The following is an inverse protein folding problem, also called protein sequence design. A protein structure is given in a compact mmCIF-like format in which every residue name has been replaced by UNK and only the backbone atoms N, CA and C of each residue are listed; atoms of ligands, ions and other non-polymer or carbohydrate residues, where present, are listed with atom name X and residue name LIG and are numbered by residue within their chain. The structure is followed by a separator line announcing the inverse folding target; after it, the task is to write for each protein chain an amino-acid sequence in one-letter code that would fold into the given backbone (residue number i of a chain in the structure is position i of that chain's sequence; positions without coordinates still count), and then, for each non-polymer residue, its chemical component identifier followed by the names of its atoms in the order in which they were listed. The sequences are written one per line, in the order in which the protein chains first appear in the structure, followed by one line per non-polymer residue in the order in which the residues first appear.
data_IF_310429792336
#
_entry.id   IF_310429792336
#
_cell.length_a   1.000
_cell.length_b   1.000
_cell.length_c   1.000
_cell.angle_alpha   90.00
_cell.angle_beta   90.00
_cell.angle_gamma   90.00
#
_symmetry.space_group_name_H-M   'P 1'
#
loop_
_entity.id
_entity.type
_entity.pdbx_description
1 polymer ?
#
# COMPACT_ATOMS: atom_id res chain seq x y z
N UNK A 1 40.81 -43.04 -20.19
CA UNK A 1 41.69 -42.64 -18.68
C UNK A 1 41.57 -40.70 -18.40
N UNK A 2 40.58 -40.79 -17.29
CA UNK A 2 40.27 -39.54 -16.51
C UNK A 2 41.29 -38.94 -15.65
N UNK A 3 42.09 -37.69 -16.85
CA UNK A 3 42.96 -37.08 -16.33
C UNK A 3 42.73 -36.53 -14.75
N UNK A 4 43.57 -37.11 -13.25
CA UNK A 4 43.34 -36.64 -11.92
C UNK A 4 42.87 -35.34 -11.38
N UNK A 5 43.37 -34.76 -12.25
CA UNK A 5 43.15 -32.63 -12.65
C UNK A 5 41.84 -32.40 -12.90
N UNK A 6 41.28 -33.38 -13.48
CA UNK A 6 40.29 -32.30 -14.12
C UNK A 6 38.66 -33.36 -13.22
N UNK A 7 38.93 -34.41 -11.87
CA UNK A 7 38.18 -35.07 -11.39
C UNK A 7 37.20 -34.01 -10.34
N UNK A 8 36.28 -34.18 -9.69
CA UNK A 8 36.05 -33.30 -9.18
C UNK A 8 34.49 -34.43 -8.29
N UNK A 9 34.33 -34.33 -6.80
CA UNK A 9 33.19 -35.16 -6.42
C UNK A 9 32.09 -34.53 -6.20
N UNK A 10 30.91 -34.68 -6.51
CA UNK A 10 29.76 -33.61 -6.14
C UNK A 10 29.20 -33.96 -4.80
N UNK A 11 29.04 -32.43 -4.51
CA UNK A 11 28.20 -32.21 -3.32
C UNK A 11 27.00 -33.14 -3.29
N UNK A 12 27.21 -33.64 -1.89
CA UNK A 12 25.38 -34.69 -2.07
C UNK A 12 25.26 -36.05 -2.26
N UNK A 13 26.76 -36.47 -3.48
CA UNK A 13 26.58 -37.61 -3.92
C UNK A 13 27.23 -39.01 -3.30
N UNK A 14 27.30 -38.75 -1.70
CA UNK A 14 27.17 -39.82 -0.84
C UNK A 14 26.00 -40.18 -0.20
N UNK A 15 24.88 -40.59 -1.10
CA UNK A 15 24.08 -41.92 -0.86
C UNK A 15 24.12 -43.05 -0.57
N UNK A 16 24.13 -43.75 0.91
CA UNK A 16 24.28 -45.06 0.76
C UNK A 16 25.28 -45.80 0.51
N UNK A 17 26.48 -44.90 0.55
CA UNK A 17 28.60 -45.54 0.78
C UNK A 17 28.37 -44.77 -0.59
N UNK A 18 27.80 -44.74 -1.36
CA UNK A 18 27.96 -44.23 -3.25
C UNK A 18 28.44 -42.75 -3.21
N UNK A 19 29.57 -42.35 -4.48
CA UNK A 19 29.82 -41.35 -4.43
C UNK A 19 29.80 -40.90 -5.70
N UNK A 20 29.73 -39.72 -6.60
CA UNK A 20 29.57 -39.27 -7.65
C UNK A 20 30.64 -38.49 -8.02
N UNK A 21 31.96 -38.98 -9.21
CA UNK A 21 32.28 -38.61 -9.40
C UNK A 21 32.31 -37.72 -11.03
N UNK A 22 32.79 -36.30 -10.94
CA UNK A 22 32.47 -35.45 -12.54
C UNK A 22 33.83 -34.94 -13.22
N UNK A 23 33.96 -35.28 -14.20
CA UNK A 23 34.87 -33.95 -15.23
C UNK A 23 34.90 -32.75 -15.35
N UNK A 24 35.63 -32.49 -14.77
CA UNK A 24 34.90 -31.04 -15.07
C UNK A 24 35.44 -30.59 -16.61
N UNK A 25 34.22 -29.72 -17.17
CA UNK A 25 33.93 -29.33 -18.60
C UNK A 25 33.03 -29.98 -19.07
N UNK A 26 32.83 -31.91 -18.53
CA UNK A 26 32.28 -32.63 -19.52
C UNK A 26 30.73 -32.86 -18.97
N UNK A 27 29.69 -33.45 -19.25
CA UNK A 27 28.66 -34.21 -18.68
C UNK A 27 29.31 -35.29 -18.06
N UNK A 28 30.24 -36.29 -18.41
CA UNK A 28 30.51 -37.33 -18.01
C UNK A 28 30.64 -37.60 -16.59
N UNK A 29 29.57 -38.40 -15.74
CA UNK A 29 29.77 -38.72 -14.02
C UNK A 29 30.30 -40.32 -13.94
N UNK A 30 30.59 -40.90 -12.94
CA UNK A 30 30.86 -42.04 -12.65
C UNK A 30 30.42 -42.27 -10.80
N UNK A 31 29.99 -42.64 -10.82
CA UNK A 31 28.98 -43.54 -9.83
C UNK A 31 29.74 -44.64 -8.87
N UNK A 32 30.61 -44.26 -7.55
CA UNK A 32 31.13 -45.51 -7.43
C UNK A 32 30.69 -45.61 -6.14
N UNK A 33 30.65 -46.92 -5.48
CA UNK A 33 30.43 -47.61 -3.70
C UNK A 33 31.82 -47.81 -3.12
N UNK A 34 33.25 -47.57 -3.76
CA UNK A 34 34.40 -48.47 -3.29
C UNK A 34 34.49 -46.75 -2.22
N UNK A 35 34.94 -47.13 -1.02
CA UNK A 35 35.08 -46.27 0.33
C UNK A 35 36.69 -46.45 0.41
N UNK A 36 37.06 -47.03 0.06
CA UNK A 36 38.89 -46.71 -0.46
C UNK A 36 39.09 -46.23 -1.18
N UNK A 37 38.64 -46.73 -2.44
CA UNK A 37 39.08 -45.56 -3.79
C UNK A 37 38.83 -43.78 -3.39
N UNK A 38 37.69 -44.39 -2.63
CA UNK A 38 37.55 -42.28 -2.40
C UNK A 38 38.31 -41.66 -1.36
N UNK A 39 39.10 -42.37 -0.19
CA UNK A 39 39.99 -42.04 0.40
C UNK A 39 41.17 -41.66 -0.72
N UNK A 40 41.61 -42.79 -1.34
CA UNK A 40 42.89 -42.63 -2.26
C UNK A 40 42.95 -41.81 -2.74
N UNK A 41 41.65 -41.71 -3.48
CA UNK A 41 41.56 -40.13 -4.73
C UNK A 41 41.19 -38.36 -3.93
N UNK A 42 41.23 -38.83 -2.54
CA UNK A 42 41.41 -37.50 -2.31
C UNK A 42 42.46 -37.19 -1.37
N UNK A 43 43.57 -38.41 -1.16
CA UNK A 43 45.42 -37.99 -1.22
C UNK A 43 45.37 -37.17 -2.52
N UNK A 44 45.36 -38.09 -3.48
CA UNK A 44 46.09 -37.94 -4.91
C UNK A 44 45.55 -36.59 -5.08
N UNK A 45 44.14 -36.37 -5.53
CA UNK A 45 43.77 -35.15 -5.87
C UNK A 45 43.26 -33.90 -5.13
N UNK A 46 44.50 -33.12 -5.13
CA UNK A 46 44.76 -31.59 -3.99
C UNK A 46 43.00 -31.18 -4.84
N UNK A 47 41.76 -30.61 -3.56
CA UNK A 47 40.66 -30.19 -4.32
C UNK A 47 39.56 -31.28 -4.85
N UNK A 48 39.61 -32.41 -5.20
CA UNK A 48 38.63 -33.09 -5.14
C UNK A 48 36.81 -33.14 -4.46
N UNK A 49 37.22 -32.55 -3.18
CA UNK A 49 36.20 -32.18 -2.37
C UNK A 49 36.03 -30.71 -2.70
N UNK A 50 36.55 -30.25 -3.53
CA UNK A 50 36.61 -28.18 -3.36
C UNK A 50 35.05 -28.44 -4.09
N UNK A 51 34.13 -28.00 -3.20
CA UNK A 51 32.66 -27.40 -4.24
C UNK A 51 33.02 -26.36 -5.15
N UNK A 52 32.16 -25.95 -5.98
CA UNK A 52 32.11 -25.03 -6.84
C UNK A 52 32.31 -23.85 -6.51
N UNK A 53 34.10 -23.43 -6.86
CA UNK A 53 34.05 -21.97 -6.35
C UNK A 53 32.87 -20.96 -5.98
N UNK A 54 33.13 -20.15 -4.55
CA UNK A 54 31.97 -19.43 -4.45
C UNK A 54 31.65 -18.66 -5.37
N UNK A 55 30.64 -18.49 -6.12
CA UNK A 55 30.76 -17.19 -7.37
C UNK A 55 31.75 -15.85 -6.94
N UNK A 56 32.46 -15.59 -7.09
CA UNK A 56 33.35 -14.64 -6.74
C UNK A 56 32.86 -13.04 -7.20
N UNK A 57 31.51 -12.97 -7.62
CA UNK A 57 30.69 -12.14 -7.94
C UNK A 57 29.25 -12.24 -7.28
N UNK A 58 29.05 -13.02 -6.59
CA UNK A 58 27.61 -13.21 -6.02
C UNK A 58 27.61 -12.16 -4.68
N UNK A 59 28.68 -11.37 -4.16
CA UNK A 59 29.24 -10.32 -2.48
C UNK A 59 28.33 -9.40 -4.04
N UNK A 60 29.04 -8.65 -5.24
CA UNK A 60 28.66 -7.71 -6.03
C UNK A 60 27.76 -7.35 -6.56
N UNK A 61 27.11 -8.59 -6.76
CA UNK A 61 25.22 -8.74 -6.98
C UNK A 61 24.63 -8.76 -5.93
N UNK A 62 24.76 -9.39 -4.64
CA UNK A 62 23.83 -8.68 -3.75
C UNK A 62 24.09 -7.56 -3.31
N UNK A 63 25.25 -6.75 -3.15
CA UNK A 63 25.89 -5.43 -3.09
C UNK A 63 24.76 -4.53 -3.95
N UNK A 64 24.87 -4.46 -5.45
CA UNK A 64 24.24 -4.28 -6.55
C UNK A 64 22.50 -4.41 -6.42
N UNK A 65 21.96 -5.22 -5.90
CA UNK A 65 20.40 -5.53 -5.12
C UNK A 65 20.35 -5.18 -4.26
N UNK A 66 20.99 -4.99 -2.98
CA UNK A 66 20.89 -4.31 -1.76
C UNK A 66 20.51 -2.42 -2.26
N UNK A 67 21.86 -2.19 -3.09
CA UNK A 67 21.33 -0.65 -3.65
C UNK A 67 20.39 0.11 -4.32
N UNK A 68 20.11 -1.00 -5.23
CA UNK A 68 18.81 -1.03 -6.19
C UNK A 68 17.61 -0.66 -4.91
N UNK A 69 17.25 -1.86 -4.19
CA UNK A 69 16.08 -1.88 -3.01
C UNK A 69 15.87 -0.48 -2.11
N UNK A 70 17.23 -0.23 -2.06
CA UNK A 70 17.75 1.10 -1.05
C UNK A 70 17.36 2.25 -1.75
N UNK A 71 17.55 2.21 -3.10
CA UNK A 71 17.24 3.24 -4.28
C UNK A 71 15.50 3.45 -4.38
N UNK A 72 15.50 2.51 -4.71
CA UNK A 72 13.63 1.95 -4.90
C UNK A 72 13.04 2.50 -3.67
N UNK A 73 13.08 2.15 -2.51
CA UNK A 73 12.60 2.95 -1.05
C UNK A 73 12.97 4.36 -0.74
N UNK A 74 13.96 4.96 -1.19
CA UNK A 74 14.36 6.20 -1.25
C UNK A 74 13.26 7.05 -1.94
N UNK A 75 12.80 6.44 -3.63
CA UNK A 75 12.14 6.95 -4.02
C UNK A 75 10.82 7.21 -3.54
N UNK A 76 10.21 5.67 -3.31
CA UNK A 76 8.65 5.58 -2.87
C UNK A 76 8.54 6.32 -1.21
N UNK A 77 10.07 6.18 -0.36
CA UNK A 77 9.11 6.80 0.91
C UNK A 77 10.42 8.45 1.46
N UNK A 78 10.45 8.30 0.27
CA UNK A 78 11.46 10.16 0.11
C UNK A 78 11.07 10.66 -1.00
N UNK A 79 11.05 10.51 -1.97
CA UNK A 79 10.96 10.94 -3.28
C UNK A 79 9.72 11.60 -3.60
N UNK A 80 8.63 10.44 -3.49
CA UNK A 80 7.25 10.46 -4.11
C UNK A 80 6.65 11.34 -3.19
N UNK A 81 6.61 11.31 -1.79
CA UNK A 81 6.24 12.10 -0.72
C UNK A 81 6.43 13.85 -1.07
N UNK A 82 7.52 14.12 -0.83
CA UNK A 82 8.05 15.46 -1.51
C UNK A 82 7.49 16.39 -2.43
N UNK A 83 7.39 15.56 -3.64
CA UNK A 83 6.58 15.82 -4.83
C UNK A 83 5.65 15.45 -4.72
N UNK A 84 4.46 14.89 -3.90
CA UNK A 84 3.21 14.93 -4.12
C UNK A 84 3.03 16.58 -3.34
N UNK A 85 3.69 16.45 -1.95
CA UNK A 85 3.28 17.96 -1.32
C UNK A 85 3.35 19.05 -2.09
N UNK A 86 4.87 18.89 -2.77
CA UNK A 86 5.21 20.36 -3.79
C UNK A 86 4.07 20.44 -5.14
N UNK A 87 3.67 19.29 -5.88
CA UNK A 87 2.72 19.45 -7.10
C UNK A 87 1.39 19.84 -6.23
N UNK A 88 0.87 19.53 -4.75
CA UNK A 88 -0.39 19.95 -4.65
C UNK A 88 -0.73 21.22 -4.64
N UNK A 89 0.77 22.78 -4.37
CA UNK A 89 0.06 23.68 -4.20
C UNK A 89 -0.02 24.14 -5.78
N UNK A 90 0.70 23.43 -6.96
CA UNK A 90 0.84 23.69 -7.99
C UNK A 90 -0.57 23.12 -9.11
N UNK A 91 -1.18 22.16 -8.55
CA UNK A 91 -2.92 21.76 -9.27
C UNK A 91 -3.91 22.30 -8.73
N UNK A 92 -4.77 23.00 -9.71
CA UNK A 92 -5.75 23.84 -10.18
C UNK A 92 -6.73 23.11 -9.53
N UNK A 93 -7.86 24.18 -8.78
CA UNK A 93 -8.88 22.90 -7.79
C UNK A 93 -9.78 22.41 -9.09
N UNK A 94 -9.86 22.68 -10.07
CA UNK A 94 -10.74 21.93 -11.54
C UNK A 94 -10.08 20.75 -11.80
N UNK A 95 -9.11 20.84 -11.77
CA UNK A 95 -7.70 19.41 -12.00
C UNK A 95 -8.23 18.74 -10.91
N UNK A 96 -8.34 19.08 -9.62
CA UNK A 96 -8.39 18.55 -8.37
C UNK A 96 -9.83 17.49 -7.93
N UNK A 97 -11.17 18.21 -8.73
CA UNK A 97 -12.31 17.84 -8.65
C UNK A 97 -12.20 16.71 -9.82
N UNK A 98 -11.71 16.95 -11.20
CA UNK A 98 -11.63 16.35 -11.91
C UNK A 98 -11.28 14.69 -11.79
N UNK A 99 -9.64 14.74 -10.69
CA UNK A 99 -8.95 13.88 -10.29
C UNK A 99 -9.64 13.28 -9.46
N UNK A 100 -10.30 13.59 -8.37
CA UNK A 100 -11.86 12.92 -7.34
C UNK A 100 -12.53 12.64 -8.36
N UNK A 101 -13.43 12.50 -9.25
CA UNK A 101 -14.11 12.19 -9.95
C UNK A 101 -13.78 10.58 -10.88
N UNK A 102 -12.22 11.00 -11.13
CA UNK A 102 -11.98 9.61 -11.87
C UNK A 102 -11.08 8.80 -10.47
N UNK A 103 -10.97 9.21 -9.50
CA UNK A 103 -10.46 7.81 -8.39
C UNK A 103 -11.80 7.42 -7.70
N UNK A 104 -13.22 8.38 -7.73
CA UNK A 104 -14.53 7.37 -7.36
C UNK A 104 -14.51 6.39 -8.24
N UNK A 105 -14.45 6.83 -9.87
CA UNK A 105 -14.85 5.61 -10.80
C UNK A 105 -14.72 4.45 -10.53
N UNK A 106 -12.74 4.63 -10.42
CA UNK A 106 -12.26 3.85 -10.48
C UNK A 106 -12.62 2.74 -8.94
N UNK A 107 -12.20 3.57 -7.98
CA UNK A 107 -12.81 2.90 -6.97
C UNK A 107 -14.12 1.73 -6.66
N UNK A 108 -14.89 2.72 -7.19
CA UNK A 108 -16.45 1.84 -7.77
C UNK A 108 -16.00 0.44 -8.28
N UNK A 109 -15.21 0.77 -9.83
CA UNK A 109 -15.20 -0.48 -10.12
C UNK A 109 -14.21 -1.51 -9.74
N UNK A 110 -13.24 -1.38 -8.93
CA UNK A 110 -12.49 -2.56 -8.17
C UNK A 110 -13.04 -2.48 -6.79
N UNK A 111 -13.71 -1.42 -6.15
CA UNK A 111 -14.33 -2.19 -4.47
C UNK A 111 -15.34 -3.47 -4.14
N UNK A 112 -15.87 -3.81 -5.54
CA UNK A 112 -16.19 -4.91 -5.18
C UNK A 112 -15.02 -6.66 -4.89
N UNK A 113 -13.91 -6.01 -5.56
CA UNK A 113 -12.61 -7.29 -5.52
C UNK A 113 -12.12 -6.80 -4.74
N UNK A 114 -12.39 -5.80 -3.45
CA UNK A 114 -11.30 -5.38 -2.46
C UNK A 114 -11.80 -5.34 -1.14
N UNK A 115 -13.29 -4.83 -1.13
CA UNK A 115 -13.75 -5.31 0.18
C UNK A 115 -15.32 -6.30 0.20
N UNK A 116 -15.97 -6.32 -0.55
CA UNK A 116 -17.03 -7.09 -0.55
C UNK A 116 -17.94 -6.57 -2.11
N UNK A 117 -18.60 -8.36 -2.48
CA UNK A 117 -19.73 -7.86 -3.87
C UNK A 117 -21.02 -6.30 -3.45
N UNK A 118 -21.26 -6.25 -2.47
CA UNK A 118 -22.18 -5.01 -2.01
C UNK A 118 -21.34 -4.07 -1.87
N UNK A 119 -20.12 -3.42 -1.97
CA UNK A 119 -19.40 -2.12 -2.25
C UNK A 119 -19.71 -1.04 -3.35
N UNK A 120 -20.98 -0.19 -2.90
CA UNK A 120 -21.66 0.29 -4.04
C UNK A 120 -21.61 1.64 -3.75
N UNK A 121 -22.40 2.47 -4.07
CA UNK A 121 -22.89 4.08 -3.30
C UNK A 121 -24.34 3.49 -3.45
N UNK A 122 -24.70 4.09 -2.35
CA UNK A 122 -26.05 3.99 -1.49
C UNK A 122 -27.22 4.45 -2.53
N UNK A 123 -27.97 4.43 -2.60
CA UNK A 123 -29.34 5.16 -3.65
C UNK A 123 -30.65 5.18 -2.37
N UNK A 124 -30.23 6.43 -1.34
CA UNK A 124 -31.76 6.59 -0.55
C UNK A 124 -31.45 7.71 -0.23
N UNK A 125 -32.95 8.25 -1.43
CA UNK A 125 -32.73 10.19 -1.18
C UNK A 125 -32.84 11.02 0.29
N UNK A 126 -33.96 10.18 0.82
CA UNK A 126 -34.07 11.02 2.17
C UNK A 126 -32.84 10.74 3.24
N UNK A 127 -31.38 9.40 3.25
CA UNK A 127 -30.68 9.75 3.65
C UNK A 127 -29.62 10.71 3.22
N UNK A 128 -29.52 10.82 1.66
CA UNK A 128 -28.73 11.81 1.03
C UNK A 128 -28.88 13.55 1.73
N UNK A 129 -30.28 13.35 1.35
CA UNK A 129 -31.11 14.42 2.26
C UNK A 129 -30.56 15.06 3.38
N UNK A 130 -30.72 14.17 4.72
CA UNK A 130 -30.08 14.71 5.87
C UNK A 130 -28.65 14.83 5.90
N UNK A 131 -27.73 14.18 5.37
CA UNK A 131 -26.37 13.89 5.05
C UNK A 131 -26.21 15.80 4.68
N UNK A 132 -26.68 16.24 3.65
CA UNK A 132 -26.73 17.23 2.93
C UNK A 132 -26.87 18.39 3.76
N UNK A 133 -28.24 18.17 4.32
CA UNK A 133 -28.33 19.16 5.42
C UNK A 133 -27.08 19.37 6.73
N UNK A 134 -26.87 18.40 6.82
CA UNK A 134 -25.29 18.04 8.20
C UNK A 134 -24.29 18.45 7.64
N UNK A 135 -23.46 18.44 6.34
CA UNK A 135 -22.64 18.90 5.42
C UNK A 135 -23.51 20.36 5.44
N UNK A 136 -24.21 20.80 4.68
CA UNK A 136 -24.34 22.61 4.86
C UNK A 136 -24.62 23.19 6.12
N UNK A 137 -24.89 22.41 7.06
CA UNK A 137 -24.95 23.13 8.59
C UNK A 137 -23.68 23.38 9.04
N UNK A 138 -22.41 22.44 9.14
CA UNK A 138 -21.44 21.99 9.68
C UNK A 138 -20.40 23.27 8.45
N UNK A 139 -20.13 23.15 7.41
CA UNK A 139 -19.53 23.82 6.14
C UNK A 139 -19.85 25.38 6.05
N UNK A 140 -21.11 26.26 7.18
CA UNK A 140 -21.76 27.29 6.64
C UNK A 140 -20.85 28.07 6.43
N UNK A 141 -19.76 28.37 7.13
CA UNK A 141 -18.84 29.45 7.18
C UNK A 141 -17.70 28.82 6.56
N UNK A 142 -17.34 27.93 5.99
CA UNK A 142 -15.93 27.52 5.41
C UNK A 142 -15.70 27.90 4.03
N UNK A 143 -14.91 28.78 3.63
CA UNK A 143 -14.25 29.09 1.98
C UNK A 143 -13.27 27.92 1.12
N UNK A 144 -13.88 26.96 1.01
CA UNK A 144 -13.32 26.05 0.69
C UNK A 144 -13.32 26.23 -1.29
N UNK A 145 -12.01 25.84 -1.95
CA UNK A 145 -11.45 25.73 -3.31
C UNK A 145 -13.12 25.41 -4.47
N UNK A 146 -13.55 24.40 -3.72
CA UNK A 146 -14.63 23.59 -4.34
C UNK A 146 -16.04 23.39 -3.45
N UNK A 147 -17.24 22.73 -3.70
CA UNK A 147 -18.03 22.21 -3.30
C UNK A 147 -17.68 20.86 -2.87
N UNK A 148 -18.64 20.72 -1.22
CA UNK A 148 -18.30 19.38 -0.71
C UNK A 148 -18.98 18.61 -1.15
N UNK A 149 -19.30 17.44 -1.75
CA UNK A 149 -19.98 16.12 -2.24
C UNK A 149 -19.43 15.11 -1.17
N UNK A 150 -21.18 14.18 -0.58
CA UNK A 150 -20.16 13.48 0.37
C UNK A 150 -21.39 12.67 0.11
N UNK A 151 -20.94 11.15 0.13
CA UNK A 151 -21.60 10.08 -0.87
C UNK A 151 -21.38 9.24 0.55
N UNK A 152 -22.89 8.03 0.52
CA UNK A 152 -22.53 6.86 1.55
C UNK A 152 -22.38 5.54 0.38
N UNK A 153 -21.43 5.04 0.93
CA UNK A 153 -21.16 3.43 0.18
C UNK A 153 -21.96 2.25 1.26
N UNK A 154 -22.72 1.23 0.16
CA UNK A 154 -22.59 0.05 1.21
C UNK A 154 -21.15 -0.85 1.49
N UNK A 155 -20.70 -1.19 2.42
CA UNK A 155 -19.46 -1.79 2.26
C UNK A 155 -19.10 -2.61 4.02
N UNK A 156 -18.61 -3.71 3.91
CA UNK A 156 -18.32 -4.34 5.34
C UNK A 156 -17.00 -3.31 5.90
N UNK A 157 -17.13 -1.97 6.22
CA UNK A 157 -16.25 -1.15 6.31
C UNK A 157 -16.69 0.49 7.71
N UNK A 158 -15.91 0.13 8.68
CA UNK A 158 -16.80 1.34 9.38
C UNK A 158 -15.08 2.75 9.45
N UNK A 159 -15.56 3.13 8.30
CA UNK A 159 -14.90 3.87 7.98
C UNK A 159 -15.23 4.97 7.31
N UNK A 160 -14.70 6.16 7.25
CA UNK A 160 -14.67 7.11 5.88
C UNK A 160 -13.25 7.83 4.68
N UNK A 161 -13.39 8.12 4.21
CA UNK A 161 -12.39 8.64 3.13
C UNK A 161 -12.79 9.77 2.66
N UNK A 162 -11.60 10.49 2.62
CA UNK A 162 -11.86 11.74 1.73
C UNK A 162 -11.17 11.82 0.39
N UNK A 163 -11.35 11.99 -0.85
CA UNK A 163 -10.81 11.76 -2.15
C UNK A 163 -10.40 13.58 -2.61
N UNK A 164 -10.05 13.67 -3.57
CA UNK A 164 -9.35 14.52 -3.95
C UNK A 164 -10.43 15.68 -4.48
N UNK A 165 -10.35 17.21 -4.69
CA UNK A 165 -11.61 17.94 -5.08
C UNK A 165 -13.03 18.27 -4.28
N UNK A 166 -12.73 18.13 -2.77
CA UNK A 166 -14.06 18.22 -2.07
C UNK A 166 -14.89 16.75 -1.98
N UNK A 167 -14.72 15.49 -2.15
CA UNK A 167 -15.65 14.06 -2.24
C UNK A 167 -15.04 13.79 -0.95
N UNK A 168 -15.85 12.76 -0.26
CA UNK A 168 -16.39 12.29 0.71
C UNK A 168 -16.98 10.91 0.52
N UNK A 169 -16.60 10.16 1.10
CA UNK A 169 -17.36 8.58 1.05
C UNK A 169 -17.23 8.03 2.44
N UNK A 170 -18.04 8.03 3.03
CA UNK A 170 -18.68 7.39 3.77
C UNK A 170 -19.60 5.92 4.27
N UNK A 171 -18.38 5.34 4.55
CA UNK A 171 -18.90 3.79 4.53
C UNK A 171 -20.17 3.76 5.64
N UNK A 172 -21.42 2.59 5.27
CA UNK A 172 -22.62 2.86 5.71
C UNK A 172 -22.31 2.08 7.02
N UNK A 173 -21.64 0.90 7.94
CA UNK A 173 -21.35 0.70 8.43
C UNK A 173 -20.53 1.57 9.73
N UNK A 174 -20.38 2.68 9.29
CA UNK A 174 -19.90 3.78 10.22
C UNK A 174 -20.63 4.33 10.85
N UNK A 175 -22.09 4.79 9.95
CA UNK A 175 -23.28 5.40 10.33
C UNK A 175 -24.11 4.81 10.97
N UNK A 176 -23.97 3.23 10.70
CA UNK A 176 -24.93 2.36 11.45
C UNK A 176 -24.22 1.83 13.24
N UNK A 177 -22.89 2.16 12.90
CA UNK A 177 -22.63 1.54 14.29
C UNK A 177 -22.48 3.44 15.19
N UNK A 178 -22.63 4.27 14.53
CA UNK A 178 -22.85 5.79 15.44
C UNK A 178 -24.13 5.54 16.20
N UNK A 179 -24.10 5.94 17.37
CA UNK A 179 -25.60 6.26 18.09
C UNK A 179 -26.11 7.47 18.01
N UNK A 180 -25.64 8.44 17.59
CA UNK A 180 -25.80 9.53 17.94
C UNK A 180 -25.50 10.69 15.97
N UNK A 181 -26.22 11.66 15.95
CA UNK A 181 -25.75 12.05 14.76
C UNK A 181 -24.82 13.16 14.90
N UNK A 182 -24.37 13.55 16.37
CA UNK A 182 -23.36 14.23 16.27
C UNK A 182 -22.37 13.34 16.36
N UNK A 183 -21.94 11.98 16.60
CA UNK A 183 -21.06 11.65 16.24
C UNK A 183 -20.69 11.06 14.70
N UNK A 184 -21.67 10.77 13.99
CA UNK A 184 -21.59 11.54 12.50
C UNK A 184 -21.41 12.52 12.09
N UNK A 185 -21.58 13.87 12.68
CA UNK A 185 -21.48 15.13 12.42
C UNK A 185 -19.73 15.38 12.47
N UNK A 186 -19.35 14.38 14.01
CA UNK A 186 -17.49 14.62 14.51
C UNK A 186 -16.86 13.91 13.20
N UNK A 187 -17.19 13.33 12.47
CA UNK A 187 -16.41 12.25 11.75
C UNK A 187 -16.52 12.82 10.69
N UNK A 188 -17.45 13.64 10.04
CA UNK A 188 -17.87 14.59 8.65
C UNK A 188 -16.83 15.49 8.71
N UNK A 189 -16.92 16.42 10.25
CA UNK A 189 -15.90 17.57 10.76
C UNK A 189 -14.59 17.22 10.75
N UNK A 190 -13.75 15.71 10.56
CA UNK A 190 -12.58 16.00 10.67
C UNK A 190 -12.28 15.50 9.21
N UNK A 191 -13.29 15.00 8.23
CA UNK A 191 -13.31 14.63 6.90
C UNK A 191 -12.58 16.03 5.95
N UNK A 192 -13.72 16.93 6.84
CA UNK A 192 -13.40 18.22 6.22
C UNK A 192 -12.00 19.08 6.34
N UNK A 193 -11.57 18.56 7.75
CA UNK A 193 -10.55 18.98 7.65
C UNK A 193 -9.53 18.46 6.87
N UNK A 194 -9.61 17.05 6.63
CA UNK A 194 -8.65 16.72 5.26
C UNK A 194 -8.78 17.05 3.58
N UNK A 195 -10.17 17.30 3.93
CA UNK A 195 -10.48 18.60 2.08
C UNK A 195 -9.64 19.77 2.56
N UNK A 196 -10.07 20.13 3.13
CA UNK A 196 -9.30 21.43 3.87
C UNK A 196 -7.81 21.62 3.54
N UNK A 197 -7.10 20.61 4.19
CA UNK A 197 -6.01 20.37 3.81
C UNK A 197 -5.02 19.99 2.36
N UNK A 198 -6.29 19.25 1.78
CA UNK A 198 -6.77 18.78 0.46
C UNK A 198 -5.38 17.78 0.62
N UNK A 199 -5.29 17.20 1.79
CA UNK A 199 -4.47 15.25 2.14
C UNK A 199 -5.57 14.53 1.00
N UNK A 200 -6.85 14.26 0.60
CA UNK A 200 -6.84 13.08 -0.14
C UNK A 200 -6.25 13.84 -1.82
N UNK A 201 -5.60 14.99 -2.00
CA UNK A 201 -4.71 15.11 -3.18
C UNK A 201 -3.56 14.61 -3.30
N UNK A 202 -2.90 14.64 -1.68
CA UNK A 202 -1.52 14.37 -1.68
C UNK A 202 -1.64 12.80 -1.27
N UNK A 203 -2.40 12.21 -0.72
CA UNK A 203 -2.67 10.97 -0.55
C UNK A 203 -2.72 10.06 -1.97
N UNK A 204 -3.71 10.53 -2.78
CA UNK A 204 -3.79 10.25 -4.13
C UNK A 204 -2.62 10.31 -5.04
N UNK A 205 -1.83 11.47 -5.36
CA UNK A 205 -0.56 11.51 -6.04
C UNK A 205 0.40 10.68 -5.32
N UNK A 206 0.74 10.34 -3.93
CA UNK A 206 1.47 9.38 -3.48
C UNK A 206 1.27 8.00 -3.55
N UNK A 207 -0.19 7.58 -3.80
CA UNK A 207 -0.49 6.32 -4.52
C UNK A 207 -0.15 5.84 -5.70
N UNK A 208 -0.25 7.08 -6.68
CA UNK A 208 -0.47 7.05 -7.77
C UNK A 208 0.95 6.93 -8.54
N UNK A 209 1.88 7.63 -7.90
CA UNK A 209 3.49 7.78 -7.57
C UNK A 209 4.29 6.72 -7.24
N UNK A 210 4.04 5.79 -6.41
CA UNK A 210 4.20 4.66 -6.15
C UNK A 210 3.87 3.51 -6.52
N UNK A 211 2.34 3.55 -6.91
CA UNK A 211 1.96 2.36 -8.21
C UNK A 211 2.56 2.38 -9.48
N UNK A 212 2.86 3.50 -9.59
CA UNK A 212 3.59 3.75 -10.87
C UNK A 212 4.85 2.93 -10.92
N UNK A 213 5.46 3.85 -10.37
CA UNK A 213 6.68 2.94 -9.85
C UNK A 213 7.19 0.99 -9.53
N UNK A 214 5.85 1.44 -9.00
CA UNK A 214 5.83 -0.87 -8.71
C UNK A 214 5.81 -1.31 -10.07
N UNK A 215 4.61 -0.34 -10.98
CA UNK A 215 4.24 -0.56 -12.35
C UNK A 215 5.53 -1.57 -13.11
N UNK A 216 6.39 -0.33 -13.55
CA UNK A 216 7.26 -0.09 -14.21
C UNK A 216 8.13 -1.68 -13.71
N UNK A 217 8.32 -2.02 -12.74
CA UNK A 217 9.57 -2.71 -12.26
C UNK A 217 8.79 -4.10 -12.54
N UNK A 218 7.42 -4.31 -12.04
CA UNK A 218 6.90 -5.57 -12.54
C UNK A 218 6.91 -5.79 -14.51
N UNK A 219 6.89 -4.66 -14.75
CA UNK A 219 6.59 -4.67 -16.24
C UNK A 219 4.98 -4.76 -16.02
N UNK A 220 4.28 -4.00 -15.61
CA UNK A 220 2.78 -4.12 -15.87
C UNK A 220 2.67 -2.70 -16.58
N UNK A 221 2.17 -2.95 -18.18
CA UNK A 221 2.05 -2.14 -19.26
C UNK A 221 0.53 -1.79 -18.97
N UNK A 222 -0.70 -2.41 -18.64
CA UNK A 222 -1.78 -1.82 -18.27
C UNK A 222 -1.94 -1.39 -17.27
N UNK A 223 -1.14 -0.96 -16.34
CA UNK A 223 -1.80 -0.31 -15.05
C UNK A 223 -2.42 -0.83 -14.05
N UNK A 224 -3.24 -2.11 -14.54
CA UNK A 224 -3.92 -2.74 -13.64
C UNK A 224 -3.99 -3.20 -12.26
N UNK A 225 -2.76 -3.75 -12.14
CA UNK A 225 -1.92 -3.80 -10.63
C UNK A 225 -1.77 -2.59 -10.13
N UNK A 226 -1.23 -1.69 -10.49
CA UNK A 226 -0.70 -0.19 -10.19
C UNK A 226 -2.09 -0.13 -9.77
N UNK A 227 -3.27 0.13 -10.36
CA UNK A 227 -4.75 0.53 -10.00
C UNK A 227 -4.83 0.17 -8.43
N UNK A 228 -4.95 -1.68 -8.32
CA UNK A 228 -5.18 -2.22 -7.35
C UNK A 228 -4.48 -1.56 -6.25
N UNK A 229 -3.11 -1.40 -6.11
CA UNK A 229 -2.40 -1.29 -5.10
C UNK A 229 -2.48 0.50 -4.74
N UNK A 230 -3.18 1.14 -5.68
CA UNK A 230 -3.23 2.68 -5.41
C UNK A 230 -4.97 2.84 -4.82
N UNK A 231 -5.74 1.49 -4.93
CA UNK A 231 -7.06 1.92 -4.41
C UNK A 231 -6.66 1.12 -3.07
N UNK A 232 -6.09 0.16 -3.16
CA UNK A 232 -6.10 -0.39 -1.83
C UNK A 232 -5.36 0.64 -0.59
N UNK A 233 -4.64 1.56 -0.89
CA UNK A 233 -3.89 2.13 -0.22
C UNK A 233 -4.87 3.58 -0.10
N UNK A 234 -5.67 3.65 -1.08
CA UNK A 234 -6.90 5.10 -0.50
C UNK A 234 -7.69 4.23 0.35
N UNK A 235 -7.95 3.18 0.09
CA UNK A 235 -9.16 3.08 1.07
C UNK A 235 -8.53 2.31 2.61
N UNK A 236 -7.26 1.78 2.82
CA UNK A 236 -6.36 1.63 3.98
C UNK A 236 -5.71 3.03 4.78
N UNK A 237 -6.39 4.23 3.53
CA UNK A 237 -5.40 5.68 4.42
C UNK A 237 -5.25 6.02 5.64
N UNK A 238 -3.87 5.85 6.11
CA UNK A 238 -3.71 6.14 6.56
C UNK A 238 -2.60 7.67 6.52
N UNK A 239 -2.91 8.78 6.87
CA UNK A 239 -2.63 10.25 6.74
C UNK A 239 -1.52 9.85 7.92
N UNK A 240 -0.56 10.99 7.47
CA UNK A 240 0.55 11.11 8.48
C UNK A 240 -0.14 11.70 10.03
N UNK A 241 0.79 11.37 10.98
CA UNK A 241 0.27 11.90 12.37
C UNK A 241 0.02 13.54 12.40
N UNK A 242 0.97 14.18 11.67
CA UNK A 242 0.63 15.59 11.20
C UNK A 242 -0.69 16.22 10.79
N UNK A 243 -1.18 15.29 9.54
CA UNK A 243 -2.11 15.56 8.82
C UNK A 243 -3.45 15.47 9.95
N UNK A 244 -3.30 14.40 10.84
CA UNK A 244 -4.49 13.30 11.44
C UNK A 244 -5.04 14.93 12.59
N UNK A 245 -3.60 15.08 13.33
CA UNK A 245 -3.77 15.99 14.28
C UNK A 245 -4.33 17.28 13.71
N UNK A 246 -3.76 18.15 12.49
CA UNK A 246 -4.12 19.27 11.73
C UNK A 246 -6.12 18.68 11.31
N UNK A 247 -6.17 17.69 10.92
CA UNK A 247 -7.61 17.58 10.69
C UNK A 247 -8.27 17.74 12.06
N UNK A 248 -8.21 16.76 13.03
CA UNK A 248 -9.02 16.89 14.17
C UNK A 248 -8.97 18.51 14.90
N UNK A 249 -8.08 18.93 15.12
CA UNK A 249 -7.90 20.51 15.58
C UNK A 249 -9.21 21.26 14.40
N UNK A 250 -8.96 21.34 13.22
CA UNK A 250 -10.32 21.54 12.28
C UNK A 250 -11.66 21.32 12.53
N UNK A 251 -11.31 19.94 13.42
CA UNK A 251 -12.84 19.12 13.48
C UNK A 251 -13.73 19.96 14.64
N UNK A 252 -12.79 19.82 15.89
CA UNK A 252 -13.43 20.62 16.78
C UNK A 252 -13.56 22.05 16.90
N UNK A 253 -12.86 23.09 15.84
CA UNK A 253 -13.19 24.16 15.88
C UNK A 253 -14.64 24.26 15.21
N UNK A 254 -15.12 23.65 13.98
CA UNK A 254 -15.75 23.52 12.83
C UNK A 254 -17.38 23.03 14.11
N UNK A 255 -17.22 22.31 14.82
CA UNK A 255 -18.02 21.65 15.61
C UNK A 255 -18.66 22.54 16.27
N UNK A 256 -17.66 23.09 17.27
CA UNK A 256 -17.83 24.25 17.73
C UNK A 256 -18.61 25.34 17.39
N UNK A 257 -18.06 25.97 16.33
CA UNK A 257 -18.80 27.10 15.56
C UNK A 257 -20.26 26.56 14.73
N UNK A 258 -20.42 25.22 14.70
CA UNK A 258 -21.48 24.75 14.42
C UNK A 258 -22.49 24.62 15.45
N UNK A 259 -22.04 24.49 17.16
CA UNK A 259 -23.12 24.20 17.59
C UNK A 259 -23.15 22.97 17.99
N UNK A 260 -22.05 22.01 17.86
CA UNK A 260 -22.26 20.37 17.90
C UNK A 260 -21.59 20.35 18.83
N UNK A 261 -22.06 19.31 19.79
CA UNK A 261 -21.04 18.79 20.88
C UNK A 261 -19.58 18.14 20.29
N UNK A 262 -18.76 18.56 20.87
CA UNK A 262 -17.69 18.21 20.28
C UNK A 262 -17.09 16.74 21.52
N UNK A 263 -17.78 16.41 22.32
CA UNK A 263 -17.49 15.18 23.19
C UNK A 263 -18.22 14.03 22.37
N UNK A 264 -19.26 14.28 21.70
CA UNK A 264 -19.89 12.84 20.47
C UNK A 264 -18.69 12.52 19.63
N UNK A 265 -17.72 13.19 19.29
CA UNK A 265 -16.23 12.66 18.25
C UNK A 265 -15.30 11.85 18.95
N UNK A 266 -15.28 12.49 20.28
CA UNK A 266 -14.41 11.83 21.22
C UNK A 266 -14.52 10.64 21.46
N UNK A 267 -15.68 10.33 22.14
CA UNK A 267 -16.95 9.48 22.72
C UNK A 267 -16.53 7.94 21.26
N UNK A 268 -16.73 8.33 19.95
CA UNK A 268 -17.15 7.50 18.74
C UNK A 268 -15.95 6.92 18.48
N UNK A 269 -14.43 7.40 18.69
CA UNK A 269 -13.44 6.97 18.20
C UNK A 269 -12.78 6.06 19.80
N UNK A 270 -13.32 6.10 20.94
CA UNK A 270 -13.28 5.77 21.82
C UNK A 270 -14.09 4.06 22.05
N UNK A 271 -15.00 4.26 21.52
CA UNK A 271 -15.90 3.12 21.08
C UNK A 271 -15.37 2.30 20.07
N UNK A 272 -14.80 2.86 18.82
CA UNK A 272 -14.52 1.90 17.63
C UNK A 272 -13.31 1.42 18.13
N UNK A 273 -12.11 2.19 18.81
CA UNK A 273 -11.23 1.82 18.97
C UNK A 273 -10.78 0.55 20.27
N UNK A 274 -11.74 0.31 20.96
CA UNK A 274 -12.65 -0.34 21.68
C UNK A 274 -12.98 -1.60 21.26
N UNK A 275 -13.59 -1.63 19.98
CA UNK A 275 -13.96 -2.71 19.01
C UNK A 275 -13.11 -3.75 18.46
N UNK A 276 -11.82 -2.60 18.03
CA UNK A 276 -10.70 -3.51 17.28
C UNK A 276 -9.32 -3.83 18.39
N UNK A 277 -9.63 -3.90 19.43
CA UNK A 277 -8.54 -4.22 20.50
C UNK A 277 -9.10 -6.02 20.79
#
# INVERSE_FOLDING_TARGET
AWPFADLRALPGGVKDGMFTLARMKEAARVECSDAALLRDLRRQVRGLTRGPARRRGAGRVALWAGAAVGALALMIFGLVPRLAERLTVLIDPQVEIAMGDQVRVRLGDISPMLLDDRARACVDPAGQKALDRMVARISRDLDLPYPLRVEVWDANMVNAITLPGGRIIFFNDLIQQSDTAEEVAGVLAHEIGHVAHRDGLRLSLRAAGSAGLLGLIVGDATGGAAAVIAAEQLLNASYTRGAETAADRFAFNLLDKANVDVSAFAGFFEKIGQQAA
#
